data_IF_958412776089
#
_entry.id   IF_958412776089
#
_cell.length_a   1.000
_cell.length_b   1.000
_cell.length_c   1.000
_cell.angle_alpha   90.00
_cell.angle_beta   90.00
_cell.angle_gamma   90.00
#
_symmetry.space_group_name_H-M   'P 1'
#
loop_
_entity.id
_entity.type
_entity.pdbx_description
1 polymer ?
#
# COMPACT_ATOMS: atom_id res chain seq x y z
N UNK A 1 -84.45 0.64 27.68
CA UNK A 1 -85.14 2.02 28.77
C UNK A 1 -83.62 3.10 28.60
N UNK A 2 -84.18 4.15 27.61
CA UNK A 2 -85.10 5.48 27.79
C UNK A 2 -84.09 6.47 28.40
N UNK A 3 -83.71 7.27 28.16
CA UNK A 3 -83.73 8.63 27.31
C UNK A 3 -82.59 9.51 27.50
N UNK A 4 -82.07 10.47 26.18
CA UNK A 4 -81.36 11.56 25.82
C UNK A 4 -82.38 12.68 27.18
N UNK A 5 -81.82 14.38 26.87
CA UNK A 5 -80.92 14.81 26.20
C UNK A 5 -80.43 15.90 26.56
N UNK A 6 -79.50 17.01 25.93
CA UNK A 6 -79.13 17.90 25.41
C UNK A 6 -79.03 19.26 26.86
N UNK A 7 -78.35 20.10 26.62
CA UNK A 7 -78.02 21.20 26.20
C UNK A 7 -76.77 21.98 25.93
N UNK A 8 -76.71 22.64 24.91
CA UNK A 8 -75.22 23.61 24.11
C UNK A 8 -74.89 25.06 25.19
N UNK A 9 -73.82 24.61 25.19
CA UNK A 9 -73.21 26.71 25.75
C UNK A 9 -72.17 27.11 24.45
N UNK A 10 -72.51 28.08 23.95
CA UNK A 10 -71.33 29.21 23.12
C UNK A 10 -70.75 29.95 23.57
N UNK A 11 -69.75 30.00 23.11
CA UNK A 11 -69.16 31.39 23.39
C UNK A 11 -67.59 31.81 23.34
N UNK A 12 -66.88 32.08 22.24
CA UNK A 12 -65.55 32.74 22.26
C UNK A 12 -64.51 32.34 21.73
N UNK A 13 -63.97 32.54 20.43
CA UNK A 13 -63.15 32.62 19.79
C UNK A 13 -61.95 33.35 20.25
N UNK A 14 -60.61 33.30 20.31
CA UNK A 14 -59.53 34.54 20.43
C UNK A 14 -58.47 33.77 19.34
N UNK A 15 -58.23 34.34 18.71
CA UNK A 15 -57.31 33.46 17.76
C UNK A 15 -55.82 34.25 18.06
N UNK A 16 -55.03 33.23 18.33
CA UNK A 16 -53.77 33.37 19.10
C UNK A 16 -52.97 33.40 17.67
N UNK A 17 -51.93 33.98 17.44
CA UNK A 17 -51.61 33.63 16.05
C UNK A 17 -50.22 32.31 16.30
N UNK A 18 -49.74 31.84 16.04
CA UNK A 18 -48.59 30.83 16.51
C UNK A 18 -47.52 30.93 14.89
N UNK A 19 -46.33 31.46 15.90
CA UNK A 19 -45.51 31.49 15.00
C UNK A 19 -44.64 30.51 14.66
N UNK A 20 -44.89 29.49 13.50
CA UNK A 20 -43.80 27.85 13.07
C UNK A 20 -42.69 29.12 13.55
N UNK A 21 -41.67 28.66 14.04
CA UNK A 21 -40.29 28.45 14.05
C UNK A 21 -39.58 27.67 13.08
N UNK A 22 -39.85 27.75 12.13
CA UNK A 22 -38.94 26.27 11.18
C UNK A 22 -37.79 25.76 12.13
N UNK A 23 -37.73 25.01 12.48
CA UNK A 23 -36.63 24.20 12.76
C UNK A 23 -36.04 23.57 11.90
N UNK A 24 -34.82 24.39 11.12
CA UNK A 24 -33.87 23.64 10.40
C UNK A 24 -33.29 22.58 10.68
N UNK A 25 -33.58 21.02 10.50
CA UNK A 25 -32.81 20.13 10.88
C UNK A 25 -31.89 20.16 10.49
N UNK A 26 -30.87 20.55 11.14
CA UNK A 26 -29.27 20.10 10.10
C UNK A 26 -28.66 18.49 10.47
N UNK A 27 -29.39 18.10 9.46
CA UNK A 27 -28.49 16.27 9.44
C UNK A 27 -27.61 16.81 9.46
N UNK A 28 -27.03 16.57 10.33
CA UNK A 28 -25.30 15.67 10.47
C UNK A 28 -25.67 14.56 9.89
N UNK A 29 -25.06 14.34 8.07
CA UNK A 29 -24.54 12.93 7.69
C UNK A 29 -23.82 12.64 8.74
N UNK A 30 -23.48 11.74 9.79
CA UNK A 30 -23.15 10.54 10.17
C UNK A 30 -22.54 10.06 8.90
N UNK A 31 -21.23 10.50 8.34
CA UNK A 31 -20.77 9.38 7.40
C UNK A 31 -20.33 8.27 8.04
N UNK A 32 -20.64 7.06 7.81
CA UNK A 32 -20.50 5.70 8.04
C UNK A 32 -19.34 5.47 8.03
N UNK A 33 -18.35 5.93 9.13
CA UNK A 33 -16.65 5.17 9.44
C UNK A 33 -16.92 3.85 9.22
N UNK A 34 -16.47 3.36 8.30
CA UNK A 34 -15.76 1.89 8.10
C UNK A 34 -15.89 1.45 9.56
N UNK A 35 -16.10 -0.32 9.19
CA UNK A 35 -16.60 -1.06 10.84
C UNK A 35 -14.75 -1.67 10.62
N UNK A 36 -14.18 -1.14 10.55
CA UNK A 36 -12.17 -1.05 10.64
C UNK A 36 -11.79 -0.15 11.50
N UNK A 37 -10.67 -0.87 12.38
CA UNK A 37 -9.84 -0.09 12.80
C UNK A 37 -8.47 0.21 12.28
N UNK A 38 -8.29 1.23 12.18
CA UNK A 38 -6.49 1.81 11.73
C UNK A 38 -5.07 1.51 13.02
N UNK A 39 -4.31 0.77 12.24
CA UNK A 39 -3.28 0.33 12.47
C UNK A 39 -1.98 1.59 12.36
N UNK A 40 -2.02 1.78 11.09
CA UNK A 40 -1.25 2.93 10.53
C UNK A 40 -1.44 3.44 9.39
N UNK A 41 -1.58 4.54 8.98
CA UNK A 41 -1.45 4.89 7.75
C UNK A 41 -0.47 6.09 7.10
N UNK A 42 0.51 5.52 6.55
CA UNK A 42 1.41 6.32 6.13
C UNK A 42 1.49 7.19 4.68
N UNK A 43 0.00 7.00 4.02
CA UNK A 43 -0.21 7.79 2.86
C UNK A 43 -1.48 7.73 2.08
N UNK A 44 -1.73 8.47 1.16
CA UNK A 44 -3.12 8.16 0.22
C UNK A 44 -3.21 7.19 0.12
N UNK A 45 -4.66 6.00 0.40
CA UNK A 45 -5.15 4.59 0.20
C UNK A 45 -5.34 4.89 -1.12
N UNK A 46 -5.01 5.30 -2.13
CA UNK A 46 -5.24 5.27 -3.77
C UNK A 46 -3.62 5.05 -4.04
N UNK A 47 -2.70 5.16 -3.44
CA UNK A 47 -1.07 4.94 -3.27
C UNK A 47 -0.36 4.34 -2.49
N UNK A 48 -0.66 3.14 -1.60
CA UNK A 48 -0.65 2.37 -0.55
C UNK A 48 -0.79 0.74 -0.87
N UNK A 49 -0.10 -0.30 -0.52
CA UNK A 49 -0.97 -1.43 -0.22
C UNK A 49 -1.40 -1.23 0.87
N UNK A 50 -2.66 -1.36 0.91
CA UNK A 50 -3.84 -1.47 1.73
C UNK A 50 -4.25 -2.85 2.47
N UNK A 51 -3.51 -2.97 3.53
CA UNK A 51 -3.28 -4.52 4.14
C UNK A 51 -4.28 -4.37 5.16
N UNK A 52 -5.53 -5.30 4.96
CA UNK A 52 -6.47 -6.02 6.27
C UNK A 52 -6.10 -7.41 6.95
N UNK A 53 -6.25 -7.19 8.32
CA UNK A 53 -6.28 -8.24 9.02
C UNK A 53 -7.97 -8.74 9.91
N UNK A 54 -8.44 -9.88 9.41
CA UNK A 54 -9.47 -10.33 10.06
C UNK A 54 -9.48 -11.20 11.07
N UNK A 55 -9.93 -11.25 11.76
CA UNK A 55 -10.36 -12.46 13.31
C UNK A 55 -10.70 -13.22 12.81
N UNK A 56 -10.65 -14.89 12.93
CA UNK A 56 -12.07 -15.85 12.95
C UNK A 56 -11.18 -16.62 14.30
N UNK A 57 -12.72 -17.03 14.85
CA UNK A 57 -12.24 -17.63 16.41
C UNK A 57 -12.24 -16.71 17.67
N UNK A 58 -12.49 -15.43 16.99
CA UNK A 58 -12.33 -14.77 18.56
C UNK A 58 -13.69 -14.37 18.79
N UNK A 59 -13.91 -14.37 19.90
CA UNK A 59 -15.19 -14.19 20.90
C UNK A 59 -15.24 -12.59 20.93
N UNK A 60 -16.34 -11.98 21.86
CA UNK A 60 -16.47 -10.44 21.84
C UNK A 60 -15.70 -10.56 23.48
N UNK A 61 -15.53 -11.60 24.35
CA UNK A 61 -14.70 -11.50 25.31
C UNK A 61 -13.10 -11.91 24.66
N UNK A 62 -12.57 -12.38 23.39
CA UNK A 62 -11.11 -12.27 23.64
C UNK A 62 -10.98 -10.72 22.34
N UNK A 63 -11.83 -10.41 22.28
CA UNK A 63 -11.60 -8.85 21.39
C UNK A 63 -11.53 -7.50 22.42
N UNK A 64 -12.43 -7.76 23.29
CA UNK A 64 -12.37 -6.80 24.63
C UNK A 64 -11.56 -7.89 25.32
N UNK A 65 -10.84 -8.63 25.67
CA UNK A 65 -9.25 -8.82 26.19
C UNK A 65 -7.97 -8.66 25.63
N UNK A 66 -8.13 -7.97 24.44
CA UNK A 66 -7.28 -7.69 23.29
C UNK A 66 -6.22 -8.64 22.91
N UNK A 67 -7.01 -10.18 22.70
CA UNK A 67 -5.95 -11.19 22.06
C UNK A 67 -5.52 -11.12 20.80
N UNK A 68 -6.82 -10.63 19.73
CA UNK A 68 -6.92 -10.27 18.53
C UNK A 68 -5.48 -9.24 18.31
N UNK A 69 -5.68 -8.19 18.74
CA UNK A 69 -5.32 -7.13 19.01
C UNK A 69 -3.73 -7.27 19.04
N UNK A 70 -3.36 -8.09 20.00
CA UNK A 70 -1.84 -8.62 20.53
C UNK A 70 -1.24 -9.37 19.02
N UNK A 71 -1.88 -10.59 18.97
CA UNK A 71 -1.51 -11.44 17.83
C UNK A 71 -1.67 -10.67 16.29
N UNK A 72 -2.39 -9.53 15.77
CA UNK A 72 -2.01 -8.70 15.35
C UNK A 72 -1.21 -8.22 15.08
N UNK A 73 -0.87 -6.94 16.09
CA UNK A 73 0.46 -6.26 16.58
C UNK A 73 1.91 -7.01 16.35
N UNK A 74 1.82 -8.46 16.90
CA UNK A 74 2.70 -8.99 16.63
C UNK A 74 3.55 -9.45 15.38
N UNK A 75 2.44 -9.59 14.78
CA UNK A 75 3.08 -10.07 13.57
C UNK A 75 3.25 -8.69 13.04
N UNK A 76 2.51 -7.78 12.51
CA UNK A 76 2.79 -5.95 12.15
C UNK A 76 4.55 -6.09 12.45
N UNK A 77 4.52 -6.07 13.96
CA UNK A 77 5.75 -5.66 14.64
C UNK A 77 7.51 -6.54 13.75
N UNK A 78 6.56 -7.78 13.65
CA UNK A 78 7.32 -9.03 12.87
C UNK A 78 7.69 -8.38 11.38
N UNK A 79 6.66 -8.86 10.52
CA UNK A 79 7.00 -7.85 9.08
C UNK A 79 7.68 -6.97 9.54
N UNK A 80 7.25 -5.81 9.70
CA UNK A 80 8.66 -4.56 9.34
C UNK A 80 9.58 -4.40 10.20
N UNK A 81 10.02 -5.63 11.15
CA UNK A 81 11.30 -6.15 12.00
C UNK A 81 12.22 -5.61 10.53
N UNK A 82 13.62 -4.77 11.00
CA UNK A 82 14.57 -4.73 10.52
C UNK A 82 15.74 -5.59 10.35
N UNK A 83 15.04 -7.37 10.20
CA UNK A 83 15.44 -8.33 10.06
C UNK A 83 15.70 -9.16 9.13
N UNK A 84 16.95 -9.60 8.04
CA UNK A 84 16.89 -10.39 7.13
C UNK A 84 15.87 -10.71 7.12
N UNK A 85 15.22 -11.99 7.50
CA UNK A 85 14.22 -12.64 8.02
C UNK A 85 12.68 -12.16 7.42
N UNK A 86 12.64 -11.01 7.33
CA UNK A 86 11.18 -9.65 6.99
C UNK A 86 11.87 -8.98 5.93
N UNK A 87 13.14 -9.23 5.48
CA UNK A 87 13.42 -8.25 4.00
C UNK A 87 11.78 -8.77 2.56
N UNK A 88 11.42 -8.02 1.78
CA UNK A 88 12.39 -6.43 1.46
C UNK A 88 11.23 -5.67 2.76
N UNK A 89 9.89 -6.29 3.36
CA UNK A 89 8.62 -5.31 3.85
C UNK A 89 9.59 -4.21 5.02
N UNK A 90 10.49 -4.26 5.70
CA UNK A 90 10.90 -3.24 6.19
C UNK A 90 11.48 -2.11 5.75
N UNK A 91 11.82 -2.29 4.42
CA UNK A 91 12.40 -1.45 3.74
C UNK A 91 11.51 -0.45 3.07
N UNK A 92 10.50 -1.38 2.98
CA UNK A 92 8.95 -0.88 1.98
C UNK A 92 8.23 0.02 2.84
N UNK A 93 7.98 -0.37 4.81
CA UNK A 93 7.21 0.10 5.34
C UNK A 93 6.16 1.25 5.36
N UNK A 94 6.66 2.29 4.86
CA UNK A 94 5.81 3.17 4.50
C UNK A 94 5.06 3.23 3.29
N UNK A 95 5.12 1.98 2.26
CA UNK A 95 4.42 1.85 0.91
C UNK A 95 3.18 1.26 1.76
N UNK A 96 2.90 0.74 3.02
CA UNK A 96 1.50 0.61 3.43
C UNK A 96 0.79 1.04 4.52
N UNK A 97 -0.53 0.95 4.20
CA UNK A 97 -1.32 1.43 5.36
C UNK A 97 -2.13 -0.15 5.97
N UNK A 98 -2.00 -0.09 7.22
CA UNK A 98 -2.97 -1.17 7.84
C UNK A 98 -3.63 -0.81 8.50
N UNK A 99 -5.08 -1.87 8.63
CA UNK A 99 -6.06 -2.11 9.06
C UNK A 99 -6.52 -3.16 9.62
N UNK A 100 -7.30 -3.45 10.62
CA UNK A 100 -8.16 -4.28 10.86
C UNK A 100 -9.24 -4.59 10.80
N UNK A 101 -9.84 -5.65 10.81
CA UNK A 101 -11.87 -5.71 10.95
C UNK A 101 -11.80 -6.72 12.20
N UNK A 102 -12.89 -6.35 13.11
CA UNK A 102 -13.10 -6.88 14.78
C UNK A 102 -13.81 -8.05 13.97
N UNK A 103 -13.78 -9.03 13.29
CA UNK A 103 -14.98 -10.40 13.20
C UNK A 103 -15.06 -10.91 14.43
N UNK A 104 -16.41 -10.83 14.85
CA UNK A 104 -16.47 -11.47 16.28
C UNK A 104 -17.35 -13.03 15.82
N UNK A 105 -16.77 -14.09 16.70
CA UNK A 105 -17.23 -15.36 16.38
C UNK A 105 -18.14 -15.78 17.90
N UNK A 106 -18.83 -16.52 17.21
CA UNK A 106 -19.94 -17.35 18.73
C UNK A 106 -18.81 -18.14 19.14
N UNK A 107 -17.86 -19.07 19.16
CA UNK A 107 -17.21 -19.59 19.63
C UNK A 107 -15.61 -19.31 19.76
N UNK A 108 -14.66 -19.52 20.80
CA UNK A 108 -13.27 -19.05 20.46
C UNK A 108 -12.35 -20.68 19.53
N UNK A 109 -11.75 -20.22 18.84
CA UNK A 109 -10.47 -21.55 18.30
C UNK A 109 -10.92 -21.43 17.15
N UNK A 110 -10.75 -22.71 16.25
CA UNK A 110 -11.19 -23.23 14.92
C UNK A 110 -11.97 -24.96 15.36
N UNK A 111 -12.16 -25.17 13.69
CA UNK A 111 -12.42 -26.44 13.33
C UNK A 111 -11.35 -27.34 13.56
N UNK A 112 -11.39 -28.27 14.42
CA UNK A 112 -10.15 -30.05 14.32
C UNK A 112 -10.82 -31.17 14.15
N UNK A 113 -11.04 -31.24 12.40
CA UNK A 113 -11.69 -32.31 12.19
C UNK A 113 -11.18 -33.85 12.85
N UNK A 114 -9.50 -33.67 12.76
CA UNK A 114 -8.80 -34.56 13.06
C UNK A 114 -9.08 -35.12 15.18
N UNK A 115 -9.69 -33.99 15.53
CA UNK A 115 -9.78 -34.75 16.85
C UNK A 115 -11.22 -34.15 17.22
N UNK A 116 -12.50 -34.30 15.67
CA UNK A 116 -13.57 -34.35 16.55
C UNK A 116 -13.90 -32.69 16.88
N UNK A 117 -13.18 -32.07 16.84
CA UNK A 117 -13.69 -30.29 17.65
C UNK A 117 -14.25 -29.92 16.52
N UNK A 118 -15.66 -28.91 16.78
CA UNK A 118 -16.38 -28.15 16.15
C UNK A 118 -16.51 -26.87 16.59
N UNK A 119 -16.21 -26.00 15.91
CA UNK A 119 -16.65 -24.57 16.49
C UNK A 119 -17.58 -23.60 15.39
N UNK A 120 -18.43 -22.69 16.37
CA UNK A 120 -19.36 -21.88 15.39
C UNK A 120 -18.05 -20.54 15.06
N UNK A 121 -17.63 -20.71 13.88
CA UNK A 121 -16.65 -18.94 13.86
C UNK A 121 -16.93 -18.83 12.74
N UNK A 122 -16.94 -16.75 12.87
CA UNK A 122 -17.44 -16.47 12.08
C UNK A 122 -17.22 -16.29 10.48
N UNK A 123 -15.93 -17.08 10.24
CA UNK A 123 -14.79 -17.25 8.94
C UNK A 123 -15.21 -19.09 8.61
N UNK A 124 -16.06 -19.66 9.25
CA UNK A 124 -15.53 -21.23 9.25
C UNK A 124 -14.00 -21.95 8.86
N UNK A 125 -13.01 -21.12 10.37
CA UNK A 125 -11.82 -21.57 9.76
C UNK A 125 -11.86 -22.94 10.37
N UNK A 126 -11.31 -23.76 9.96
CA UNK A 126 -10.96 -25.04 9.84
C UNK A 126 -9.90 -25.90 9.30
N UNK A 127 -9.11 -26.44 10.76
CA UNK A 127 -7.65 -27.13 9.98
C UNK A 127 -8.35 -28.56 9.19
N UNK A 128 -7.01 -28.96 8.51
CA UNK A 128 -7.59 -30.17 7.89
C UNK A 128 -8.49 -29.94 6.34
N UNK A 129 -7.98 -28.44 5.45
CA UNK A 129 -8.94 -28.36 4.78
C UNK A 129 -9.05 -29.17 3.81
N UNK A 130 -8.15 -29.97 3.49
CA UNK A 130 -7.91 -30.87 1.99
C UNK A 130 -8.46 -32.05 2.45
N UNK A 131 -8.80 -32.17 3.81
CA UNK A 131 -9.20 -33.83 4.68
C UNK A 131 -7.89 -34.60 4.49
N UNK A 132 -7.13 -34.47 4.46
CA UNK A 132 -5.47 -34.83 4.79
C UNK A 132 -4.62 -34.37 5.33
N UNK A 133 -4.11 -33.34 5.23
CA UNK A 133 -3.00 -32.44 6.06
C UNK A 133 -3.38 -31.50 6.90
N UNK A 134 -3.00 -32.09 8.51
CA UNK A 134 -3.43 -31.41 9.70
C UNK A 134 -3.27 -29.97 9.69
N UNK A 135 -1.88 -29.68 9.37
CA UNK A 135 -1.82 -28.10 9.78
C UNK A 135 -2.66 -26.85 8.70
N UNK A 136 -3.11 -27.90 7.75
CA UNK A 136 -3.70 -26.73 6.45
C UNK A 136 -4.49 -26.19 6.97
N UNK A 137 -4.72 -25.22 7.44
CA UNK A 137 -5.75 -24.02 8.18
C UNK A 137 -6.09 -23.24 6.89
N UNK A 138 -7.52 -23.03 6.78
CA UNK A 138 -8.27 -21.99 5.87
C UNK A 138 -9.69 -21.65 6.35
N UNK A 139 -10.09 -21.02 5.49
CA UNK A 139 -11.10 -19.98 6.15
C UNK A 139 -12.07 -20.26 4.73
N UNK A 140 -13.60 -19.55 5.01
CA UNK A 140 -14.49 -19.96 4.26
C UNK A 140 -14.31 -18.22 3.52
N UNK A 141 -13.73 -18.32 1.94
CA UNK A 141 -13.43 -17.26 1.18
C UNK A 141 -14.52 -15.87 1.28
N UNK A 142 -15.53 -16.72 1.04
CA UNK A 142 -16.87 -15.68 0.74
C UNK A 142 -17.44 -14.99 2.04
N UNK A 143 -17.53 -16.03 3.01
CA UNK A 143 -17.96 -15.05 4.39
C UNK A 143 -16.50 -14.19 5.02
N UNK A 144 -15.82 -14.24 4.49
CA UNK A 144 -14.24 -13.23 4.89
C UNK A 144 -14.43 -12.03 3.48
N UNK A 145 -14.76 -12.60 2.53
CA UNK A 145 -15.00 -11.55 2.01
C UNK A 145 -16.15 -10.93 1.63
N UNK A 146 -17.07 -11.23 2.46
CA UNK A 146 -18.44 -10.67 2.96
C UNK A 146 -18.04 -9.11 3.93
N UNK A 147 -17.41 -9.96 5.23
CA UNK A 147 -16.85 -9.10 6.07
C UNK A 147 -16.15 -8.47 5.62
N UNK A 148 -14.99 -8.22 4.99
CA UNK A 148 -14.24 -7.36 4.38
C UNK A 148 -14.98 -6.14 3.97
N UNK A 149 -16.00 -6.44 2.62
CA UNK A 149 -16.51 -5.67 1.75
C UNK A 149 -17.61 -4.57 2.63
N UNK A 150 -17.54 -5.39 3.65
CA UNK A 150 -19.06 -4.03 4.73
C UNK A 150 -18.19 -3.74 5.19
N UNK A 151 -16.73 -4.02 5.60
CA UNK A 151 -16.02 -2.89 6.75
C UNK A 151 -15.96 -2.06 5.92
N UNK A 152 -15.10 -2.17 4.67
CA UNK A 152 -14.50 -1.01 4.02
C UNK A 152 -15.24 -0.27 3.14
N UNK A 153 -16.39 -0.56 3.14
CA UNK A 153 -18.07 -0.02 2.23
C UNK A 153 -17.68 1.79 2.64
N UNK A 154 -18.14 2.22 1.37
CA UNK A 154 -17.83 3.62 1.84
C UNK A 154 -16.52 4.35 2.11
N UNK A 155 -15.59 3.89 2.44
CA UNK A 155 -14.50 4.42 2.57
C UNK A 155 -13.43 4.54 1.44
N UNK A 156 -13.44 3.95 0.48
CA UNK A 156 -12.59 4.54 -0.50
C UNK A 156 -11.73 3.49 -0.71
N UNK A 157 -11.52 2.66 0.30
CA UNK A 157 -10.04 2.19 0.08
C UNK A 157 -10.44 0.77 -0.10
N UNK A 158 -9.40 -0.18 -1.24
CA UNK A 158 -8.97 -1.35 -1.36
C UNK A 158 -8.69 -1.97 -0.92
N UNK A 159 -8.74 -3.28 -0.65
CA UNK A 159 -7.86 -3.91 0.15
C UNK A 159 -6.70 -4.89 -0.91
N UNK A 160 -5.95 -5.02 -0.63
CA UNK A 160 -4.42 -5.58 -1.49
C UNK A 160 -3.83 -6.45 -1.03
N UNK A 161 -3.23 -6.30 0.26
CA UNK A 161 -2.89 -7.64 0.70
C UNK A 161 -3.67 -8.12 2.04
N UNK A 162 -4.38 -9.47 2.20
CA UNK A 162 -4.93 -9.88 3.16
C UNK A 162 -4.89 -11.17 4.34
N UNK A 163 -5.04 -10.54 5.41
CA UNK A 163 -4.45 -12.01 6.48
C UNK A 163 -6.16 -12.35 7.08
N UNK A 164 -5.71 -13.26 7.30
CA UNK A 164 -6.80 -13.73 8.83
C UNK A 164 -6.08 -14.31 9.64
N UNK A 165 -6.23 -14.06 10.63
CA UNK A 165 -5.62 -14.31 12.37
C UNK A 165 -6.67 -15.18 12.83
N UNK A 166 -6.38 -16.34 12.89
CA UNK A 166 -7.09 -17.45 13.95
C UNK A 166 -6.94 -17.76 15.11
N UNK A 167 -8.09 -17.46 16.07
CA UNK A 167 -7.47 -17.57 17.54
C UNK A 167 -7.44 -19.33 18.05
N UNK A 168 -6.27 -19.60 17.52
CA UNK A 168 -5.83 -21.43 18.21
C UNK A 168 -4.58 -21.00 18.16
N UNK A 169 -3.81 -21.87 19.17
CA UNK A 169 -2.45 -22.34 19.40
C UNK A 169 -2.10 -23.38 18.22
N UNK A 170 -2.73 -24.09 17.97
CA UNK A 170 -2.13 -25.30 17.10
C UNK A 170 -1.11 -24.68 16.02
N UNK A 171 -0.47 -25.31 15.47
CA UNK A 171 0.62 -24.87 14.27
C UNK A 171 -0.57 -25.54 12.94
N UNK A 172 -0.50 -24.08 11.94
CA UNK A 172 -0.78 -24.47 10.81
C UNK A 172 -1.28 -22.75 10.03
N UNK A 173 -1.40 -23.20 9.46
CA UNK A 173 -1.56 -21.89 7.52
C UNK A 173 -2.35 -22.16 6.70
N UNK A 174 -2.33 -21.02 5.62
CA UNK A 174 -2.73 -21.66 4.16
C UNK A 174 -2.79 -20.11 3.37
N UNK A 175 -1.97 -20.40 2.33
CA UNK A 175 -1.92 -19.11 1.55
C UNK A 175 -2.86 -19.32 0.13
N UNK A 176 -3.62 -18.37 -0.04
CA UNK A 176 -4.79 -18.50 -1.19
C UNK A 176 -5.29 -16.80 -1.01
N UNK A 177 -6.57 -16.78 -1.06
CA UNK A 177 -7.38 -15.44 -1.38
C UNK A 177 -6.45 -14.24 0.01
N UNK A 178 -6.37 -15.50 1.07
CA UNK A 178 -5.89 -14.40 2.01
C UNK A 178 -4.52 -15.31 3.07
N UNK A 179 -3.91 -14.97 3.41
CA UNK A 179 -3.10 -15.54 4.10
C UNK A 179 -3.75 -15.54 5.61
N UNK A 180 -3.80 -16.54 6.28
CA UNK A 180 -4.29 -17.53 7.23
C UNK A 180 -3.47 -17.97 8.31
N UNK A 181 -3.30 -17.70 9.31
CA UNK A 181 -2.26 -18.34 10.30
C UNK A 181 -2.81 -18.38 11.59
N UNK A 182 -2.55 -19.21 12.53
CA UNK A 182 -2.64 -19.21 14.19
C UNK A 182 -2.57 -18.47 14.81
N UNK A 183 -2.69 -17.38 15.18
CA UNK A 183 -2.04 -16.03 15.96
C UNK A 183 -1.73 -16.61 17.20
N UNK A 184 -1.82 -17.71 18.05
CA UNK A 184 -1.69 -17.90 19.65
C UNK A 184 -0.71 -19.19 19.16
N UNK A 185 0.11 -19.46 17.97
CA UNK A 185 0.90 -20.81 17.60
C UNK A 185 2.53 -20.14 18.09
N UNK A 186 3.15 -20.46 18.56
CA UNK A 186 4.64 -20.00 18.35
C UNK A 186 5.58 -20.11 17.37
N UNK A 187 4.84 -20.46 16.28
CA UNK A 187 5.18 -20.29 14.95
C UNK A 187 4.70 -19.40 13.89
N UNK A 188 3.52 -18.70 14.09
CA UNK A 188 2.57 -17.47 14.08
C UNK A 188 3.42 -16.60 12.85
N UNK A 189 4.19 -15.94 13.00
CA UNK A 189 4.57 -15.13 12.80
C UNK A 189 5.44 -15.68 11.69
N UNK A 190 6.36 -16.39 11.65
CA UNK A 190 6.80 -17.19 10.28
C UNK A 190 5.74 -18.01 9.85
N UNK A 191 4.65 -18.12 10.14
CA UNK A 191 4.00 -19.18 8.92
C UNK A 191 3.08 -18.07 8.45
N UNK A 192 2.77 -16.79 8.97
CA UNK A 192 1.72 -15.60 8.28
C UNK A 192 2.87 -14.81 7.08
N UNK A 193 4.04 -14.89 7.15
CA UNK A 193 5.00 -14.38 6.11
C UNK A 193 4.99 -15.07 5.15
N UNK A 194 4.91 -16.67 5.34
CA UNK A 194 5.12 -17.42 4.66
C UNK A 194 3.93 -17.40 3.42
N UNK A 195 2.76 -17.45 4.58
CA UNK A 195 1.70 -17.97 3.59
C UNK A 195 0.96 -15.81 2.84
N UNK A 196 1.50 -15.18 3.49
CA UNK A 196 1.61 -14.10 2.76
C UNK A 196 2.34 -14.25 1.20
N UNK A 197 3.84 -14.81 1.07
CA UNK A 197 4.41 -15.42 -0.21
C UNK A 197 3.50 -15.42 -1.07
N UNK A 198 2.33 -16.96 -0.47
CA UNK A 198 1.58 -17.22 -1.53
C UNK A 198 0.79 -16.54 -1.87
N UNK A 199 -0.05 -15.59 -0.80
CA UNK A 199 -1.17 -14.92 -1.01
C UNK A 199 -1.17 -13.71 -1.90
N UNK A 200 0.24 -12.62 -1.50
CA UNK A 200 -0.01 -11.58 -2.05
C UNK A 200 1.34 -11.87 -3.19
N UNK A 201 2.10 -12.54 -3.74
CA UNK A 201 3.06 -12.90 -4.46
C UNK A 201 3.52 -14.19 -5.33
N UNK A 202 1.93 -14.98 -5.15
CA UNK A 202 2.02 -15.81 -5.47
C UNK A 202 3.31 -17.15 -6.11
N UNK A 203 3.97 -16.54 -4.66
CA UNK A 203 5.12 -17.45 -4.55
C UNK A 203 4.77 -19.03 -4.23
N UNK A 204 5.42 -20.14 -5.05
CA UNK A 204 5.48 -21.72 -4.85
C UNK A 204 6.11 -22.29 -3.09
N UNK A 205 5.45 -23.16 -3.17
CA UNK A 205 5.57 -23.76 -1.62
C UNK A 205 7.60 -24.27 -2.37
N UNK A 206 8.39 -24.33 -1.83
CA UNK A 206 9.79 -24.58 -2.49
C UNK A 206 10.43 -26.22 -1.77
N UNK A 207 9.53 -26.90 -1.03
CA UNK A 207 9.77 -27.90 -0.51
C UNK A 207 9.37 -29.24 -0.93
N UNK A 208 10.01 -29.87 -1.09
CA UNK A 208 9.65 -31.98 -1.12
C UNK A 208 8.28 -32.37 -0.76
N UNK A 209 8.75 -33.91 -0.63
CA UNK A 209 7.79 -35.16 0.19
C UNK A 209 7.66 -35.72 -0.83
N UNK A 210 7.02 -35.49 -2.04
CA UNK A 210 6.41 -36.64 -3.26
C UNK A 210 7.88 -37.05 -3.83
N UNK A 211 8.41 -38.28 -3.44
CA UNK A 211 8.95 -38.91 -4.11
C UNK A 211 9.43 -39.57 -5.91
N UNK A 212 7.53 -39.22 -6.48
CA UNK A 212 7.69 -39.17 -7.50
C UNK A 212 8.17 -38.05 -8.41
N UNK A 213 9.09 -37.98 -9.56
CA UNK A 213 9.55 -36.33 -9.70
C UNK A 213 7.96 -35.68 -10.52
N UNK A 214 7.91 -34.42 -10.69
CA UNK A 214 7.01 -33.55 -10.99
C UNK A 214 7.24 -33.73 -12.41
N UNK A 215 5.49 -34.25 -12.86
CA UNK A 215 5.81 -34.26 -14.78
C UNK A 215 4.25 -33.39 -15.46
N UNK A 216 4.37 -32.31 -14.06
CA UNK A 216 3.23 -31.30 -15.17
C UNK A 216 4.01 -30.13 -15.73
N UNK A 217 3.09 -29.35 -16.60
CA UNK A 217 3.78 -28.66 -17.34
C UNK A 217 4.94 -27.32 -16.51
N UNK A 218 5.26 -26.07 -17.05
CA UNK A 218 6.32 -25.34 -16.73
C UNK A 218 5.23 -24.43 -15.54
N UNK A 219 5.46 -24.25 -14.19
CA UNK A 219 4.89 -23.59 -13.19
C UNK A 219 5.02 -22.36 -13.53
N UNK A 220 3.62 -21.32 -13.03
CA UNK A 220 3.73 -20.11 -13.37
C UNK A 220 4.57 -19.40 -12.00
N UNK A 221 5.02 -19.84 -11.11
CA UNK A 221 5.17 -19.38 -9.72
C UNK A 221 7.00 -18.43 -10.45
N UNK A 222 7.48 -17.48 -9.81
CA UNK A 222 8.62 -17.46 -10.30
C UNK A 222 10.27 -17.91 -9.88
N UNK A 223 9.83 -18.32 -8.53
CA UNK A 223 10.44 -19.42 -7.67
C UNK A 223 10.82 -20.92 -8.18
N UNK A 224 10.38 -21.01 -8.89
CA UNK A 224 9.70 -22.61 -9.33
C UNK A 224 10.04 -22.85 -10.90
N UNK A 225 10.91 -24.14 -11.31
CA UNK A 225 10.88 -24.26 -13.00
C UNK A 225 10.97 -25.30 -13.42
N UNK A 226 10.90 -26.11 -14.15
CA UNK A 226 11.21 -27.55 -14.78
C UNK A 226 12.61 -27.61 -15.89
N UNK A 227 13.05 -26.14 -15.63
CA UNK A 227 14.53 -26.08 -16.02
C UNK A 227 15.57 -26.04 -15.33
N UNK A 228 16.42 -27.64 -15.17
CA UNK A 228 17.36 -27.64 -14.39
C UNK A 228 18.84 -26.55 -14.77
N UNK A 229 18.57 -26.03 -15.54
CA UNK A 229 19.73 -24.61 -15.78
C UNK A 229 18.70 -23.04 -14.90
N UNK A 230 17.89 -22.84 -14.50
CA UNK A 230 17.04 -21.96 -13.81
C UNK A 230 17.55 -20.45 -14.81
N UNK A 231 16.84 -21.20 -15.73
CA UNK A 231 16.82 -19.72 -16.58
C UNK A 231 15.51 -19.13 -16.53
N UNK A 232 14.37 -19.09 -15.73
CA UNK A 232 13.15 -18.66 -15.43
C UNK A 232 14.01 -17.09 -14.65
N UNK A 233 14.99 -17.62 -14.19
CA UNK A 233 16.26 -16.63 -12.99
C UNK A 233 17.52 -16.45 -13.79
N UNK A 234 17.68 -16.47 -14.60
CA UNK A 234 18.88 -16.07 -15.12
C UNK A 234 20.01 -15.25 -15.10
N UNK A 235 18.86 -13.58 -14.73
CA UNK A 235 19.70 -12.47 -14.20
C UNK A 235 20.55 -12.31 -12.47
N UNK A 236 19.29 -13.76 -12.17
CA UNK A 236 20.18 -14.09 -10.53
C UNK A 236 21.37 -15.29 -10.61
N UNK A 237 21.47 -15.98 -11.34
CA UNK A 237 22.91 -17.27 -11.18
C UNK A 237 23.55 -16.30 -10.92
N UNK A 238 24.48 -17.34 -9.94
CA UNK A 238 25.57 -17.15 -9.53
C UNK A 238 25.89 -16.35 -8.25
N UNK A 239 24.38 -15.33 -7.60
CA UNK A 239 24.58 -14.52 -6.56
C UNK A 239 24.71 -15.03 -5.27
N UNK A 240 25.58 -14.62 -4.60
CA UNK A 240 25.50 -14.90 -3.07
C UNK A 240 23.98 -14.35 -2.02
N UNK A 241 23.56 -14.94 -1.98
CA UNK A 241 21.89 -15.04 -1.65
C UNK A 241 22.31 -15.10 -0.01
N UNK A 242 21.92 -14.08 0.50
CA UNK A 242 20.97 -14.24 1.91
C UNK A 242 20.25 -15.11 2.39
N UNK A 243 19.87 -16.09 2.04
CA UNK A 243 19.82 -17.62 2.69
C UNK A 243 20.94 -18.49 2.44
N UNK A 244 21.97 -17.82 2.33
CA UNK A 244 23.37 -18.60 2.91
C UNK A 244 23.71 -19.72 1.40
N UNK A 245 22.98 -19.17 0.40
CA UNK A 245 23.10 -20.28 -0.84
C UNK A 245 23.24 -19.16 -2.45
N UNK A 246 24.32 -20.16 -2.60
CA UNK A 246 24.24 -19.27 -4.35
C UNK A 246 23.14 -19.88 -4.92
N UNK A 247 23.01 -18.47 -5.35
CA UNK A 247 21.77 -18.68 -6.30
C UNK A 247 21.94 -19.60 -7.84
N UNK A 248 20.71 -20.91 -8.01
CA UNK A 248 21.34 -22.11 -9.09
C UNK A 248 19.70 -22.27 -9.30
N UNK A 249 20.11 -23.57 -9.42
CA UNK A 249 19.13 -24.54 -10.00
C UNK A 249 18.89 -25.90 -8.68
N UNK A 250 18.25 -25.70 -7.73
CA UNK A 250 18.41 -26.63 -7.00
C UNK A 250 16.87 -28.13 -6.84
N UNK A 251 17.42 -29.36 -6.99
CA UNK A 251 16.40 -30.36 -7.36
C UNK A 251 15.40 -30.36 -5.80
N UNK A 252 14.03 -29.95 -6.55
CA UNK A 252 12.95 -29.99 -5.48
C UNK A 252 11.92 -28.39 -5.15
N UNK A 253 10.99 -29.02 -5.32
CA UNK A 253 9.67 -27.70 -4.94
C UNK A 253 8.28 -27.92 -5.23
N UNK A 254 7.43 -27.43 -4.97
CA UNK A 254 5.75 -27.75 -5.22
C UNK A 254 5.51 -28.95 -4.52
N UNK A 255 6.00 -29.69 -3.62
CA UNK A 255 5.65 -30.83 -2.75
C UNK A 255 6.68 -31.78 -3.31
N UNK A 256 7.40 -31.72 -4.25
CA UNK A 256 7.98 -32.71 -5.35
C UNK A 256 9.83 -32.59 -5.20
N UNK A 257 10.30 -34.16 -4.84
CA UNK A 257 11.45 -33.78 -4.30
C UNK A 257 11.90 -33.85 -5.74
N UNK A 258 12.04 -34.40 -7.21
CA UNK A 258 12.69 -33.95 -8.46
C UNK A 258 11.86 -33.52 -9.57
N UNK A 259 12.79 -33.40 -10.49
CA UNK A 259 11.61 -32.96 -11.90
C UNK A 259 11.20 -31.50 -11.93
N UNK A 260 11.94 -30.68 -10.96
CA UNK A 260 11.17 -29.56 -10.77
C UNK A 260 12.27 -28.55 -9.93
N UNK A 261 12.64 -27.44 -10.14
CA UNK A 261 13.87 -26.63 -8.88
C UNK A 261 13.35 -25.65 -8.58
N UNK A 262 13.77 -25.25 -7.49
CA UNK A 262 13.99 -24.03 -6.90
C UNK A 262 15.51 -23.21 -6.63
N UNK A 263 15.64 -21.72 -6.55
CA UNK A 263 16.58 -20.87 -7.02
C UNK A 263 17.87 -20.93 -5.72
N UNK A 264 17.10 -21.57 -4.56
CA UNK A 264 18.25 -21.62 -3.45
C UNK A 264 18.49 -22.82 -2.74
N UNK A 265 19.07 -23.39 -1.66
CA UNK A 265 19.18 -24.51 -1.28
C UNK A 265 17.78 -24.01 0.27
N UNK A 266 17.53 -23.38 0.58
CA UNK A 266 16.91 -23.23 1.64
C UNK A 266 16.24 -21.36 1.29
N UNK A 267 14.95 -21.13 1.97
CA UNK A 267 14.19 -20.00 1.40
C UNK A 267 12.94 -19.98 2.56
N UNK A 268 12.64 -18.85 2.64
CA UNK A 268 11.26 -18.50 3.37
C UNK A 268 10.04 -19.45 2.58
N UNK A 269 10.09 -19.72 1.49
CA UNK A 269 9.20 -20.61 0.99
C UNK A 269 9.53 -21.66 0.96
N UNK A 270 10.46 -22.48 1.86
CA UNK A 270 11.25 -23.87 1.69
C UNK A 270 10.97 -24.35 3.30
N UNK A 271 11.38 -23.71 4.46
CA UNK A 271 11.62 -23.61 5.67
C UNK A 271 11.39 -22.43 6.66
N UNK A 272 10.65 -22.51 7.49
CA UNK A 272 10.35 -21.22 8.61
C UNK A 272 11.77 -20.93 9.54
N UNK A 273 12.05 -19.85 9.52
CA UNK A 273 13.36 -18.84 10.26
C UNK A 273 14.07 -18.48 8.84
N UNK A 274 14.02 -18.72 7.82
CA UNK A 274 14.85 -18.68 6.69
C UNK A 274 14.12 -17.07 5.99
N UNK A 275 15.05 -16.01 5.49
CA UNK A 275 14.65 -15.26 4.58
C UNK A 275 13.97 -15.48 3.30
N UNK A 276 13.24 -14.75 2.60
CA UNK A 276 12.70 -14.80 1.22
C UNK A 276 13.99 -14.65 0.33
N UNK A 277 14.51 -15.99 -0.48
CA UNK A 277 15.42 -15.58 -1.53
C UNK A 277 15.59 -14.28 -2.62
N UNK A 278 15.95 -14.10 -3.17
CA UNK A 278 16.45 -13.02 -4.20
C UNK A 278 15.36 -12.85 -5.24
N UNK A 279 14.68 -14.18 -5.71
CA UNK A 279 14.31 -14.61 -6.86
C UNK A 279 13.00 -13.87 -6.16
N UNK A 280 11.94 -14.79 -5.05
CA UNK A 280 10.99 -14.32 -4.26
C UNK A 280 11.05 -12.90 -4.00
N UNK A 281 12.34 -12.24 -3.44
CA UNK A 281 12.69 -11.13 -2.68
C UNK A 281 12.00 -9.89 -3.97
N UNK A 282 12.17 -10.17 -5.20
CA UNK A 282 12.46 -9.95 -6.68
C UNK A 282 10.68 -9.14 -6.66
N UNK A 283 10.13 -10.37 -6.92
CA UNK A 283 8.79 -10.96 -6.97
C UNK A 283 7.92 -9.62 -5.84
N UNK A 284 7.88 -9.77 -5.09
CA UNK A 284 7.14 -9.46 -3.42
C UNK A 284 7.88 -7.85 -3.83
N UNK A 285 8.81 -6.82 -4.95
CA UNK A 285 9.11 -5.36 -4.39
C UNK A 285 8.56 -5.08 -5.52
N UNK A 286 8.29 -5.83 -7.21
CA UNK A 286 7.50 -5.66 -8.25
C UNK A 286 6.48 -5.85 -8.04
N UNK A 287 5.48 -6.60 -7.28
CA UNK A 287 3.94 -6.62 -6.82
C UNK A 287 3.56 -5.01 -5.66
N UNK A 288 5.10 -4.86 -4.78
CA UNK A 288 4.42 -3.38 -4.00
C UNK A 288 4.33 -2.50 -4.99
N UNK A 289 5.24 -2.54 -6.30
CA UNK A 289 5.56 -1.09 -7.57
C UNK A 289 4.47 -1.40 -8.33
N UNK A 290 3.65 -2.47 -8.42
CA UNK A 290 2.64 -2.70 -8.94
C UNK A 290 0.92 -2.03 -8.77
N UNK A 291 1.06 -1.58 -7.32
CA UNK A 291 0.09 -0.69 -6.30
C UNK A 291 0.86 0.51 -6.23
N UNK A 292 2.12 0.64 -5.75
CA UNK A 292 2.21 1.67 -5.19
C UNK A 292 3.31 2.70 -6.41
N UNK A 293 2.90 4.13 -6.63
CA UNK A 293 3.92 4.93 -7.42
C UNK A 293 5.00 5.54 -6.34
N UNK A 294 6.11 6.02 -6.95
CA UNK A 294 7.24 6.79 -6.20
C UNK A 294 6.90 8.00 -5.67
N UNK A 295 5.88 9.15 -6.22
CA UNK A 295 5.23 9.70 -5.69
C UNK A 295 3.78 9.90 -5.33
N UNK A 296 3.56 10.54 -4.02
CA UNK A 296 1.96 10.97 -3.52
C UNK A 296 1.16 12.04 -4.44
N UNK A 297 2.20 12.87 -4.55
CA UNK A 297 1.80 14.34 -5.37
C UNK A 297 3.60 15.04 -6.06
N UNK A 298 2.51 15.81 -6.59
CA UNK A 298 3.38 16.95 -7.18
C UNK A 298 3.00 18.09 -7.84
N UNK A 299 3.31 18.97 -7.83
CA UNK A 299 2.72 20.11 -8.81
C UNK A 299 2.21 20.31 -9.44
N UNK A 300 1.09 20.66 -9.88
CA UNK A 300 0.70 20.54 -11.13
C UNK A 300 1.22 21.14 -12.35
N UNK A 301 0.73 19.73 -13.81
CA UNK A 301 1.41 20.35 -14.74
C UNK A 301 0.61 20.05 -16.36
N UNK A 302 -0.47 20.17 -15.67
CA UNK A 302 -1.67 20.20 -16.68
C UNK A 302 -1.58 21.23 -17.45
N UNK A 303 -0.87 22.12 -16.95
CA UNK A 303 -0.55 23.62 -18.22
C UNK A 303 0.82 24.21 -17.73
N UNK A 304 1.00 25.25 -18.73
CA UNK A 304 2.35 25.84 -18.23
C UNK A 304 2.30 26.65 -17.03
N UNK A 305 3.13 26.34 -16.56
CA UNK A 305 3.38 27.55 -14.89
C UNK A 305 4.09 28.73 -15.25
N UNK A 306 3.48 30.14 -14.83
CA UNK A 306 4.37 31.32 -15.56
C UNK A 306 4.55 31.93 -13.95
N UNK A 307 5.79 31.79 -13.77
CA UNK A 307 6.78 32.43 -12.53
C UNK A 307 6.27 32.14 -11.10
N UNK A 308 6.40 30.53 -11.69
CA UNK A 308 6.33 29.51 -10.25
C UNK A 308 7.71 29.47 -9.48
N UNK A 309 7.17 30.20 -7.58
CA UNK A 309 8.08 30.04 -7.38
C UNK A 309 8.72 28.47 -6.96
N UNK A 310 8.35 27.76 -7.06
CA UNK A 310 8.96 26.24 -6.78
C UNK A 310 8.41 25.31 -7.33
N UNK A 311 8.85 24.13 -7.60
CA UNK A 311 8.14 23.17 -7.99
C UNK A 311 8.55 21.79 -6.79
N UNK A 312 6.93 21.38 -6.09
CA UNK A 312 7.06 20.42 -4.98
C UNK A 312 6.54 19.19 -5.30
N UNK A 313 7.37 18.38 -5.17
CA UNK A 313 6.85 16.74 -4.88
C UNK A 313 6.84 16.51 -3.49
N UNK A 314 5.90 15.14 -3.51
CA UNK A 314 5.99 14.47 -2.09
C UNK A 314 5.93 12.79 -2.60
N UNK A 315 7.62 12.35 -1.88
CA UNK A 315 7.82 11.34 -2.35
C UNK A 315 6.87 10.05 -1.32
N UNK A 316 6.57 8.95 -1.52
CA UNK A 316 6.23 7.49 -1.18
C UNK A 316 7.03 7.33 0.41
N UNK A 317 8.46 7.65 0.58
CA UNK A 317 9.38 7.38 1.26
C UNK A 317 10.94 8.08 0.84
N UNK A 318 10.98 9.43 1.53
CA UNK A 318 12.47 10.01 0.91
C UNK A 318 13.82 8.97 1.68
N UNK A 319 13.48 8.06 2.55
CA UNK A 319 14.54 7.03 2.50
C UNK A 319 14.87 5.94 1.28
N UNK A 320 14.02 5.36 0.24
CA UNK A 320 13.39 4.99 -0.77
C UNK A 320 13.60 5.27 -1.80
N UNK A 321 13.17 6.79 -2.13
CA UNK A 321 13.08 7.10 -3.48
C UNK A 321 14.02 8.18 -3.48
N UNK A 322 15.00 7.99 -4.23
CA UNK A 322 15.74 9.19 -4.60
C UNK A 322 14.80 9.91 -5.84
N UNK A 323 15.43 11.44 -5.83
CA UNK A 323 14.99 12.61 -7.32
C UNK A 323 16.11 12.91 -7.66
N UNK A 324 15.81 13.43 -9.13
CA UNK A 324 16.93 13.62 -10.22
C UNK A 324 16.35 15.16 -11.29
N UNK A 325 16.45 15.98 -10.93
CA UNK A 325 15.86 16.96 -11.36
C UNK A 325 16.42 17.57 -12.80
N UNK A 326 15.99 17.69 -13.65
CA UNK A 326 16.19 18.29 -15.01
C UNK A 326 16.18 19.43 -15.75
N UNK A 327 16.53 20.59 -15.86
CA UNK A 327 16.04 21.84 -16.93
C UNK A 327 16.63 22.08 -17.71
N UNK A 328 16.24 21.94 -18.82
CA UNK A 328 16.53 22.02 -20.51
C UNK A 328 17.16 20.99 -20.77
N UNK A 329 16.50 19.90 -20.24
CA UNK A 329 17.62 18.71 -20.92
C UNK A 329 19.04 18.42 -19.61
N UNK A 330 19.71 19.30 -18.95
CA UNK A 330 20.73 18.75 -18.35
C UNK A 330 19.96 18.63 -16.80
N UNK A 331 21.31 17.87 -16.39
CA UNK A 331 20.92 17.43 -14.70
C UNK A 331 21.60 18.31 -13.68
N UNK A 332 20.64 18.73 -12.82
CA UNK A 332 20.73 19.35 -11.80
C UNK A 332 21.96 18.73 -10.87
N UNK A 333 22.84 18.82 -10.57
CA UNK A 333 23.42 17.92 -9.84
C UNK A 333 22.81 18.32 -7.88
N UNK A 334 22.53 19.51 -8.30
CA UNK A 334 22.85 20.29 -6.75
C UNK A 334 21.12 19.95 -6.19
N UNK A 335 20.27 19.79 -7.20
CA UNK A 335 18.90 19.27 -6.38
C UNK A 335 18.67 17.99 -6.67
N UNK A 336 19.83 16.78 -7.03
CA UNK A 336 19.68 15.54 -7.00
C UNK A 336 19.38 15.17 -5.64
N UNK A 337 17.87 14.13 -4.97
CA UNK A 337 17.59 14.12 -4.27
C UNK A 337 16.61 15.17 -3.12
N UNK A 338 16.46 15.99 -3.83
CA UNK A 338 15.78 17.16 -3.45
C UNK A 338 14.11 16.99 -3.67
N UNK A 339 12.74 17.08 -2.72
CA UNK A 339 11.75 17.19 -3.10
C UNK A 339 11.52 18.68 -3.56
N UNK A 340 11.99 19.52 -3.58
CA UNK A 340 11.29 20.72 -4.33
C UNK A 340 12.47 21.58 -5.25
N UNK A 341 12.19 22.08 -5.65
CA UNK A 341 13.54 23.15 -6.70
C UNK A 341 12.47 24.31 -6.62
N UNK A 342 13.75 24.91 -6.33
CA UNK A 342 13.37 26.48 -6.62
C UNK A 342 13.82 26.95 -7.37
N UNK A 343 12.81 27.96 -8.06
CA UNK A 343 12.39 28.08 -9.43
C UNK A 343 13.43 29.40 -9.42
N UNK A 344 13.69 29.99 -8.41
CA UNK A 344 13.02 31.66 -7.95
C UNK A 344 15.10 32.01 -8.14
N UNK A 345 15.66 30.75 -6.95
CA UNK A 345 16.61 30.38 -7.09
C UNK A 345 17.81 30.26 -8.39
N UNK A 346 17.20 29.46 -9.55
CA UNK A 346 18.00 28.70 -10.91
C UNK A 346 18.18 30.54 -11.69
N UNK A 347 18.01 31.37 -11.94
CA UNK A 347 17.87 32.77 -12.33
C UNK A 347 17.88 32.40 -13.82
N UNK A 348 16.88 31.93 -14.34
CA UNK A 348 16.32 31.69 -15.55
C UNK A 348 16.32 32.51 -16.21
N UNK A 349 16.39 32.21 -17.63
CA UNK A 349 16.07 33.38 -18.80
C UNK A 349 14.45 33.29 -19.00
N UNK A 350 14.44 34.39 -19.42
CA UNK A 350 12.80 35.07 -19.80
C UNK A 350 12.72 33.83 -20.91
N UNK A 351 11.51 33.08 -20.61
CA UNK A 351 11.09 32.64 -22.15
C UNK A 351 10.72 31.38 -21.26
N UNK A 352 10.41 29.71 -22.18
CA UNK A 352 10.07 28.64 -21.62
C UNK A 352 10.96 27.60 -21.61
N UNK A 353 11.09 27.03 -20.57
CA UNK A 353 11.95 26.11 -19.48
C UNK A 353 11.22 24.83 -19.45
N UNK A 354 12.15 23.84 -20.11
CA UNK A 354 11.27 22.11 -19.76
C UNK A 354 12.10 21.99 -18.95
N UNK A 355 11.30 21.60 -17.42
CA UNK A 355 11.96 20.78 -16.10
C UNK A 355 11.15 19.76 -16.20
N UNK A 356 11.78 18.56 -15.89
CA UNK A 356 11.63 17.10 -15.21
C UNK A 356 12.63 16.93 -13.80
N UNK A 357 11.23 16.11 -13.96
CA UNK A 357 12.19 15.12 -12.49
C UNK A 357 11.86 13.77 -12.46
N UNK A 358 12.81 13.01 -12.40
CA UNK A 358 12.45 11.29 -12.22
C UNK A 358 12.58 10.77 -10.85
N UNK A 359 11.41 10.32 -10.25
CA UNK A 359 11.75 9.89 -8.94
C UNK A 359 12.03 8.14 -8.85
N UNK A 360 12.90 7.82 -8.57
CA UNK A 360 13.23 6.26 -8.55
C UNK A 360 13.78 5.83 -7.12
N UNK A 361 13.15 4.16 -7.35
CA UNK A 361 13.84 3.40 -6.17
C UNK A 361 15.44 2.96 -6.26
N UNK A 362 16.65 3.38 -6.08
CA UNK A 362 17.90 2.84 -6.50
C UNK A 362 18.19 1.38 -7.10
N UNK A 363 17.18 0.48 -6.05
CA UNK A 363 17.57 -1.13 -5.80
C UNK A 363 17.23 -1.55 -7.40
N UNK A 364 16.55 -0.83 -8.43
CA UNK A 364 16.10 -1.85 -9.61
C UNK A 364 16.95 -0.62 -10.42
N UNK A 365 18.09 0.23 -10.41
CA UNK A 365 18.77 0.99 -11.22
C UNK A 365 20.61 0.13 -11.09
N UNK A 366 20.52 -0.75 -9.52
CA UNK A 366 21.84 -0.67 -9.32
C UNK A 366 22.14 -2.22 -10.15
N UNK A 367 22.64 -2.92 -10.67
CA UNK A 367 22.96 -4.06 -11.50
C UNK A 367 23.73 -4.97 -10.18
N UNK A 368 24.46 -4.67 -9.52
CA UNK A 368 25.33 -5.49 -8.49
C UNK A 368 24.47 -5.76 -7.17
N UNK A 369 24.30 -5.08 -6.83
CA UNK A 369 23.67 -4.64 -4.96
C UNK A 369 22.10 -4.68 -5.39
N UNK A 370 21.56 -4.11 -6.23
CA UNK A 370 19.87 -4.01 -6.31
C UNK A 370 19.12 -5.65 -6.06
N UNK A 371 18.44 -5.54 -5.54
CA UNK A 371 17.11 -6.35 -4.61
C UNK A 371 16.43 -6.45 -6.38
N UNK A 372 16.22 -5.74 -7.51
CA UNK A 372 15.53 -5.66 -8.19
C UNK A 372 16.44 -5.71 -9.50
N UNK A 373 16.87 -6.90 -10.79
CA UNK A 373 17.19 -7.23 -11.44
C UNK A 373 16.53 -6.85 -12.95
N UNK A 374 14.98 -7.71 -12.67
CA UNK A 374 14.24 -7.61 -14.01
C UNK A 374 13.95 -5.85 -14.57
N UNK A 375 14.36 -5.99 -15.52
CA UNK A 375 13.41 -4.83 -16.31
C UNK A 375 12.37 -3.82 -16.20
N UNK A 376 12.59 -3.06 -15.40
CA UNK A 376 11.22 -2.95 -14.92
C UNK A 376 11.16 -1.22 -14.89
N UNK A 377 9.74 -0.59 -15.15
CA UNK A 377 9.67 0.92 -15.52
C UNK A 377 8.88 1.50 -14.46
N UNK A 378 8.39 0.23 -13.55
CA UNK A 378 7.67 0.50 -12.20
C UNK A 378 8.57 1.18 -11.25
N UNK A 379 9.45 1.01 -10.77
CA UNK A 379 10.48 1.18 -10.02
C UNK A 379 10.50 3.02 -10.03
N UNK A 380 10.35 3.61 -11.17
CA UNK A 380 10.60 4.76 -11.45
C UNK A 380 9.01 5.95 -11.68
N UNK A 381 8.86 6.96 -11.78
CA UNK A 381 8.00 8.00 -12.17
C UNK A 381 8.79 8.95 -12.81
N UNK A 382 8.37 9.78 -13.85
CA UNK A 382 8.49 10.82 -14.52
C UNK A 382 7.74 11.93 -14.61
N UNK A 383 8.25 13.01 -14.14
CA UNK A 383 7.23 14.06 -14.42
C UNK A 383 7.59 15.00 -15.12
N UNK A 384 7.26 15.82 -15.70
CA UNK A 384 7.58 17.22 -16.82
C UNK A 384 6.84 18.63 -16.89
N UNK A 385 7.53 19.31 -16.46
CA UNK A 385 6.63 20.58 -16.52
C UNK A 385 7.14 21.81 -17.44
N UNK A 386 6.38 22.59 -17.91
CA UNK A 386 6.34 23.77 -19.05
C UNK A 386 6.49 25.10 -17.79
N UNK A 387 7.58 25.50 -17.43
CA UNK A 387 7.75 26.49 -16.55
C UNK A 387 7.97 28.01 -17.56
N UNK A 388 7.34 28.85 -17.79
CA UNK A 388 7.21 30.14 -18.32
C UNK A 388 8.21 31.36 -17.42
N UNK A 389 9.20 31.85 -18.01
CA UNK A 389 9.82 32.90 -16.67
C UNK A 389 9.84 34.46 -17.27
N UNK A 390 8.82 35.26 -17.04
CA UNK A 390 8.39 36.61 -17.35
C UNK A 390 9.68 37.66 -17.00
N UNK A 391 9.18 38.51 -18.13
CA UNK A 391 9.99 39.52 -17.92
C UNK A 391 10.03 40.52 -16.47
N UNK A 392 10.68 40.99 -15.52
CA UNK A 392 10.58 41.65 -14.16
C UNK A 392 9.85 42.65 -15.07
N UNK A 393 8.53 43.15 -14.02
CA UNK A 393 7.66 44.11 -14.06
C UNK A 393 8.75 45.92 -14.23
N UNK A 394 9.94 45.88 -13.66
CA UNK A 394 10.80 47.33 -13.21
C UNK A 394 11.57 47.81 -14.54
N UNK A 395 11.55 47.00 -15.47
CA UNK A 395 12.57 47.84 -16.48
C UNK A 395 11.82 48.58 -17.31
N UNK A 396 10.26 48.63 -17.58
CA UNK A 396 9.71 49.56 -18.14
C UNK A 396 9.66 50.37 -17.33
N UNK A 397 9.13 50.83 -16.09
CA UNK A 397 8.88 52.10 -16.10
C UNK A 397 10.00 53.34 -16.10
N UNK A 398 11.20 53.06 -15.60
CA UNK A 398 12.15 54.01 -15.00
C UNK A 398 12.65 54.39 -16.75
N UNK A 399 12.51 53.81 -17.97
CA UNK A 399 12.19 54.70 -19.29
C UNK A 399 10.91 56.03 -19.88
N UNK A 400 10.22 55.45 -19.19
CA UNK A 400 9.02 56.41 -18.97
C UNK A 400 9.09 57.49 -18.32
N UNK A 401 9.29 57.62 -17.38
CA UNK A 401 9.05 58.62 -16.21
C UNK A 401 10.45 59.33 -16.41
N UNK A 402 11.62 58.93 -17.08
CA UNK A 402 12.92 60.06 -17.38
C UNK A 402 12.79 60.63 -19.22
N UNK A 403 11.57 60.00 -19.84
CA UNK A 403 11.09 60.56 -20.70
C UNK A 403 10.31 61.64 -20.48
N UNK A 404 9.21 61.70 -19.67
CA UNK A 404 8.50 62.39 -19.41
C UNK A 404 9.39 63.69 -18.56
N UNK A 405 10.17 63.40 -17.63
CA UNK A 405 10.63 64.68 -16.90
C UNK A 405 11.23 65.85 -17.85
N UNK A 406 11.83 64.89 -19.07
CA UNK A 406 13.11 65.78 -20.02
C UNK A 406 11.80 66.55 -21.21
N UNK A 407 10.92 66.46 -21.23
CA UNK A 407 9.85 66.92 -21.85
C UNK A 407 9.34 67.93 -21.22
N UNK A 408 9.43 67.83 -19.99
CA UNK A 408 9.02 69.32 -19.24
C UNK A 408 9.83 70.04 -18.84
N UNK A 409 11.04 69.73 -18.69
CA UNK A 409 12.19 70.57 -18.74
C UNK A 409 12.62 71.66 -20.15
N UNK A 410 12.21 70.91 -21.08
CA UNK A 410 12.37 71.51 -22.62
C UNK A 410 10.95 72.50 -22.78
N UNK A 411 10.00 72.50 -22.19
CA UNK A 411 9.10 73.79 -22.13
C UNK A 411 8.90 74.73 -21.43
N UNK A 412 10.05 74.55 -20.20
CA UNK A 412 10.82 75.80 -19.43
C UNK A 412 11.66 77.00 -19.57
N UNK A 413 12.38 76.73 -21.09
CA UNK A 413 13.73 76.92 -21.48
C UNK A 413 13.20 78.45 -22.65
N UNK A 414 11.67 78.09 -23.07
CA UNK A 414 10.68 79.17 -24.08
C UNK A 414 9.99 80.60 -23.12
N UNK A 415 10.35 80.81 -22.18
CA UNK A 415 9.69 82.17 -21.58
C UNK A 415 10.92 83.08 -20.74
N UNK A 416 12.09 83.14 -21.36
CA UNK A 416 12.37 84.49 -20.99
C UNK A 416 13.41 85.01 -22.61
N UNK A 417 12.71 85.96 -22.98
CA UNK A 417 13.15 86.84 -24.05
C UNK A 417 12.24 87.88 -24.21
N UNK A 418 11.68 88.72 -23.49
CA UNK A 418 11.54 90.26 -24.00
C UNK A 418 10.41 91.09 -22.29
#
# INVERSE_FOLDING_TARGET
>A
MKSRPMKAGIAGWRFLKMSILGFCAMGFAVEARGAFDTIVEHGPSSNRVNTFFLGDGYTAADIGAGTYNTHVQNYVNYMFSNTINSDPFYRYRNFFNLYKVNVVSAQSGADEPQNGVVKDTALDATYRYDGVTDRLLYINDGKANAALNTAIAGSGKTARMKFVTVNDSIYGGGGGSYATYAGGNSSALEVALHENGHSFSQLADEYGGNTAPYTGGEPGEVDVTKDPTGAKWSRWLGYNDPTGSVVGAYNGGRYYDSGIYRPTANSKMRALGAPFNAVSREKIIQDIYAIVHPLDSYTSNVAALVDPPSLDTVRVDNAVINTQWTIDGLLDVAATGSSSLDIAALALSTGHHAISLRAYDPTGFDAVNGWVRAQTNRLQQSVAWDVVVTPEPGSFVIFGILGGVWMLCDRRRRIVLL
#
